data_IF_502018217187
#
_entry.id   IF_502018217187
#
_cell.length_a   1.000
_cell.length_b   1.000
_cell.length_c   1.000
_cell.angle_alpha   90.00
_cell.angle_beta   90.00
_cell.angle_gamma   90.00
#
_symmetry.space_group_name_H-M   'P 1'
#
loop_
_entity.id
_entity.type
_entity.pdbx_description
1 polymer ?
#
# COMPACT_ATOMS: atom_id res chain seq x y z
N UNK A 1 16.43 -6.91 -4.39
CA UNK A 1 15.43 -7.45 -3.29
C UNK A 1 13.96 -7.40 -4.27
N UNK A 2 13.62 -8.10 -4.58
CA UNK A 2 11.61 -7.98 -4.09
C UNK A 2 11.05 -8.36 -3.50
N UNK A 3 10.57 -7.88 -2.80
CA UNK A 3 9.83 -8.13 -1.41
C UNK A 3 8.36 -8.41 -1.03
N UNK A 4 7.61 -9.58 -1.46
CA UNK A 4 6.40 -9.86 -1.53
C UNK A 4 5.84 -9.64 -0.22
N UNK A 5 4.40 -8.59 -0.13
CA UNK A 5 4.03 -9.06 0.91
C UNK A 5 2.60 -8.62 0.86
N UNK A 6 1.52 -8.95 1.27
CA UNK A 6 -0.04 -8.70 1.56
C UNK A 6 -0.37 -7.60 2.33
N UNK A 7 -2.08 -7.38 2.76
CA UNK A 7 -2.09 -6.74 3.70
C UNK A 7 -2.29 -7.20 5.06
N UNK A 8 -1.95 -6.56 5.93
CA UNK A 8 -2.07 -7.58 7.34
C UNK A 8 -3.45 -7.76 7.84
N UNK A 9 -4.08 -8.66 8.66
CA UNK A 9 -5.41 -9.27 9.14
C UNK A 9 -6.05 -7.87 9.22
N UNK A 10 -7.74 -7.68 8.74
CA UNK A 10 -8.57 -7.31 9.01
C UNK A 10 -8.30 -6.41 8.35
N UNK A 11 -7.58 -6.05 7.22
CA UNK A 11 -7.42 -5.15 6.20
C UNK A 11 -7.09 -5.44 4.83
N UNK A 12 -7.74 -4.83 3.88
CA UNK A 12 -7.06 -4.94 2.21
C UNK A 12 -6.35 -4.00 1.52
N UNK A 13 -5.54 -4.06 0.76
CA UNK A 13 -4.68 -3.33 0.12
C UNK A 13 -5.14 -2.84 -1.47
N UNK A 14 -4.63 -2.09 -2.00
CA UNK A 14 -4.38 -2.44 -3.77
C UNK A 14 -2.88 -2.67 -4.02
N UNK A 15 -3.34 -3.28 -5.00
CA UNK A 15 -1.81 -3.76 -5.47
C UNK A 15 -1.11 -2.41 -5.56
N UNK A 16 -0.37 -2.31 -5.08
CA UNK A 16 0.90 -0.96 -5.01
C UNK A 16 2.26 -2.00 -4.46
N UNK A 17 3.04 -0.60 -5.10
CA UNK A 17 4.24 -0.74 -4.49
C UNK A 17 5.17 -0.02 -4.26
N UNK A 18 5.89 0.00 -3.09
CA UNK A 18 6.35 0.89 -2.44
C UNK A 18 8.07 0.75 -3.15
N UNK A 19 8.37 2.08 -3.63
CA UNK A 19 9.96 2.05 -4.78
C UNK A 19 10.42 3.59 -4.01
N UNK A 20 11.64 3.87 -4.04
CA UNK A 20 12.51 4.68 -4.57
C UNK A 20 12.67 5.39 -6.28
N UNK A 21 11.91 6.30 -6.64
CA UNK A 21 11.89 6.23 -8.03
C UNK A 21 12.86 7.29 -8.52
N UNK A 22 13.25 7.86 -7.43
CA UNK A 22 14.78 8.70 -7.85
C UNK A 22 15.87 7.68 -8.28
N UNK A 23 15.54 6.50 -7.98
CA UNK A 23 17.00 6.15 -8.40
C UNK A 23 16.02 5.13 -9.92
N UNK A 24 17.24 4.92 -11.00
CA UNK A 24 16.75 4.81 -12.24
C UNK A 24 16.45 3.31 -12.15
N UNK A 25 17.24 2.39 -11.79
CA UNK A 25 17.24 0.74 -11.33
C UNK A 25 15.55 0.84 -10.51
N UNK A 26 15.62 1.07 -9.58
CA UNK A 26 14.33 0.96 -8.47
C UNK A 26 13.01 1.30 -9.59
N UNK A 27 13.32 2.76 -10.04
CA UNK A 27 12.32 2.95 -10.67
C UNK A 27 11.54 1.94 -12.06
N UNK A 28 12.27 1.56 -12.16
CA UNK A 28 12.36 -0.01 -13.25
C UNK A 28 11.26 -0.71 -12.99
N UNK A 29 11.82 -1.16 -11.90
CA UNK A 29 11.20 -2.69 -11.08
C UNK A 29 10.41 -2.15 -10.44
N UNK A 30 10.00 -0.90 -10.50
CA UNK A 30 8.54 -0.93 -9.70
C UNK A 30 7.69 -0.74 -11.43
N UNK A 31 7.55 -0.12 -11.88
CA UNK A 31 7.24 0.27 -13.42
C UNK A 31 6.36 -1.26 -14.23
N UNK A 32 7.41 -1.98 -13.71
CA UNK A 32 6.93 -3.48 -14.55
C UNK A 32 6.52 -4.00 -13.78
N UNK A 33 5.99 -3.50 -12.66
CA UNK A 33 4.66 -4.37 -11.92
C UNK A 33 3.66 -3.57 -12.49
N UNK A 34 2.53 -4.69 -12.84
CA UNK A 34 1.18 -4.07 -12.90
C UNK A 34 0.31 -3.53 -11.86
N UNK A 35 1.04 -2.87 -11.12
CA UNK A 35 0.48 -2.12 -10.20
C UNK A 35 -0.89 -1.02 -10.61
N UNK A 36 -1.45 -0.96 -9.45
CA UNK A 36 -2.42 0.34 -9.39
C UNK A 36 -1.92 1.38 -8.86
N UNK A 37 -1.00 1.39 -8.01
CA UNK A 37 -0.46 2.25 -7.67
C UNK A 37 1.01 2.21 -7.03
N UNK A 38 1.60 3.66 -7.54
CA UNK A 38 3.28 3.69 -6.90
C UNK A 38 3.39 4.21 -5.68
N UNK A 39 3.93 4.09 -4.57
CA UNK A 39 4.05 4.66 -3.62
C UNK A 39 5.77 5.21 -3.40
N UNK A 40 6.07 6.67 -3.47
CA UNK A 40 7.21 7.18 -3.43
C UNK A 40 7.76 6.91 -1.99
N UNK A 41 8.75 6.62 -1.71
CA UNK A 41 9.88 6.17 -0.21
C UNK A 41 11.06 5.16 -0.42
N UNK A 42 11.65 6.09 -0.17
CA UNK A 42 13.01 6.40 -0.06
C UNK A 42 13.63 4.78 0.91
N UNK A 43 12.61 4.04 1.64
CA UNK A 43 13.00 3.04 2.38
C UNK A 43 13.44 3.08 3.47
N UNK A 44 13.65 4.03 4.32
CA UNK A 44 13.51 4.61 5.35
C UNK A 44 12.54 4.71 6.13
N UNK A 45 13.13 4.38 7.47
CA UNK A 45 11.97 3.73 8.76
C UNK A 45 10.84 5.35 9.16
N UNK A 46 9.50 4.48 8.89
CA UNK A 46 8.86 6.03 9.26
C UNK A 46 8.86 6.75 10.73
N UNK A 47 9.36 5.87 11.77
CA UNK A 47 9.50 6.21 13.38
C UNK A 47 10.80 6.05 13.40
N UNK A 48 11.24 6.97 14.54
CA UNK A 48 12.65 7.55 14.66
C UNK A 48 13.62 7.02 15.08
N UNK A 49 14.70 7.22 15.79
CA UNK A 49 16.26 6.48 15.95
C UNK A 49 16.24 5.38 15.52
N UNK A 50 16.97 4.97 14.75
CA UNK A 50 17.14 3.66 14.02
C UNK A 50 17.63 2.52 14.98
N UNK A 51 17.01 1.77 15.72
CA UNK A 51 17.54 0.76 16.61
C UNK A 51 17.67 -0.64 15.60
N UNK A 52 18.70 -0.80 14.95
CA UNK A 52 19.06 -1.72 14.02
C UNK A 52 18.06 -2.81 13.99
N UNK A 53 17.88 -3.60 15.37
CA UNK A 53 16.37 -4.29 15.16
C UNK A 53 14.83 -4.14 14.65
N UNK A 54 14.82 -2.97 14.82
CA UNK A 54 13.16 -2.87 14.21
C UNK A 54 13.24 -2.34 12.66
N UNK A 55 14.48 -2.47 12.01
CA UNK A 55 14.46 -2.26 10.56
C UNK A 55 13.81 -3.44 9.85
N UNK A 56 13.22 -2.36 8.29
CA UNK A 56 12.56 -3.34 7.81
C UNK A 56 13.57 -4.61 6.58
N UNK A 57 13.55 -5.39 5.76
CA UNK A 57 13.75 -6.24 5.42
C UNK A 57 14.58 -5.27 3.85
N UNK A 58 13.78 -4.32 3.18
CA UNK A 58 13.79 -3.28 2.29
C UNK A 58 14.95 -2.62 2.83
N UNK A 59 14.50 -1.91 3.97
CA UNK A 59 15.02 -0.88 4.38
C UNK A 59 17.10 -1.16 4.83
N UNK A 60 17.16 -2.40 5.46
CA UNK A 60 18.21 -2.49 5.36
C UNK A 60 18.83 -3.63 3.70
N UNK A 61 17.98 -3.87 2.92
CA UNK A 61 18.91 -4.55 1.51
C UNK A 61 19.35 -3.13 0.76
N UNK A 62 18.72 -1.54 0.99
CA UNK A 62 18.84 -0.49 0.48
C UNK A 62 20.31 0.05 1.53
N UNK A 63 20.76 0.24 2.11
CA UNK A 63 21.61 0.21 3.35
C UNK A 63 22.79 -0.21 2.40
N UNK A 64 22.33 -1.52 2.04
CA UNK A 64 23.41 -2.30 1.77
C UNK A 64 23.60 -1.98 0.47
N UNK A 65 23.02 -1.03 -0.41
CA UNK A 65 22.80 -0.89 -1.87
C UNK A 65 22.49 -1.62 -2.96
N UNK A 66 21.73 -2.68 -2.74
CA UNK A 66 20.70 -3.45 -2.75
C UNK A 66 19.82 -2.83 -3.65
N UNK A 67 19.09 -2.71 -4.65
CA UNK A 67 17.65 -1.93 -5.24
C UNK A 67 16.86 -2.68 -4.69
N UNK A 68 15.84 -2.38 -4.54
CA UNK A 68 15.03 -2.72 -3.68
C UNK A 68 13.69 -2.07 -4.14
N UNK A 69 12.25 -3.21 -3.90
CA UNK A 69 10.94 -2.60 -4.19
C UNK A 69 10.57 -3.71 -3.21
N UNK A 70 9.21 -2.97 -2.35
CA UNK A 70 8.12 -4.06 -1.61
C UNK A 70 6.82 -4.24 -2.60
N UNK A 71 6.49 -5.10 -2.97
CA UNK A 71 5.59 -5.19 -3.57
C UNK A 71 4.02 -5.76 -2.62
N UNK A 72 2.86 -5.07 -2.82
CA UNK A 72 1.44 -5.07 -1.50
C UNK A 72 0.55 -6.05 -2.07
N UNK A 73 0.26 -7.25 -1.86
CA UNK A 73 -0.92 -7.38 -2.68
C UNK A 73 -2.26 -7.65 -1.98
N UNK A 74 -3.44 -6.99 -2.10
CA UNK A 74 -4.48 -7.55 -1.42
C UNK A 74 -4.85 -7.71 0.00
N UNK A 75 -5.68 -8.83 0.26
CA UNK A 75 -6.47 -9.35 1.04
C UNK A 75 -5.58 -10.75 1.36
N UNK A 76 -4.96 -10.37 3.07
CA UNK A 76 -4.19 -11.50 3.31
C UNK A 76 -4.85 -13.13 4.29
N UNK A 77 -6.35 -12.49 3.72
CA UNK A 77 -7.21 -14.06 4.48
C UNK A 77 -7.95 -15.05 3.11
N UNK A 78 -7.44 -13.98 1.77
CA UNK A 78 -8.30 -14.73 0.45
C UNK A 78 -7.54 -15.26 -0.58
N UNK A 79 -7.41 -16.18 -1.40
CA UNK A 79 -7.28 -16.11 -2.59
C UNK A 79 -7.49 -15.18 -3.90
N UNK A 80 -6.45 -14.28 -4.35
CA UNK A 80 -7.00 -13.27 -5.51
C UNK A 80 -6.40 -14.07 -6.56
N UNK A 81 -7.21 -14.61 -7.61
CA UNK A 81 -6.55 -15.11 -9.03
C UNK A 81 -5.82 -14.26 -9.72
N UNK A 82 -6.67 -12.70 -9.72
CA UNK A 82 -6.54 -11.81 -10.23
C UNK A 82 -5.15 -11.25 -9.74
N UNK A 83 -4.87 -10.39 -8.48
CA UNK A 83 -3.85 -10.24 -8.06
C UNK A 83 -2.74 -11.66 -8.13
N UNK A 84 -2.80 -12.88 -7.81
CA UNK A 84 -1.88 -13.85 -7.92
C UNK A 84 -1.49 -13.82 -9.69
N UNK A 85 -2.39 -13.42 -10.71
CA UNK A 85 -2.18 -13.14 -11.88
C UNK A 85 -0.94 -11.86 -12.45
N UNK A 86 -1.74 -10.92 -11.73
CA UNK A 86 -0.64 -9.71 -11.89
C UNK A 86 0.39 -9.99 -11.24
N UNK A 87 0.58 -10.33 -10.10
CA UNK A 87 1.58 -10.75 -9.44
C UNK A 87 2.72 -11.32 -10.30
N UNK A 88 2.60 -12.84 -10.68
CA UNK A 88 3.49 -13.58 -11.66
C UNK A 88 4.03 -13.01 -12.66
N UNK A 89 2.95 -12.43 -13.43
CA UNK A 89 3.00 -11.41 -14.38
C UNK A 89 4.09 -10.12 -14.16
N UNK A 90 4.02 -9.47 -13.04
CA UNK A 90 5.08 -8.53 -12.61
C UNK A 90 6.14 -8.65 -12.47
N UNK A 91 6.46 -10.48 -11.49
CA UNK A 91 7.87 -10.72 -11.17
C UNK A 91 8.69 -11.35 -12.37
N UNK A 92 7.69 -12.08 -14.01
CA UNK A 92 8.38 -12.45 -15.02
C UNK A 92 9.05 -11.11 -15.96
N UNK A 93 8.21 -10.24 -15.72
CA UNK A 93 8.60 -8.85 -16.83
C UNK A 93 9.60 -8.22 -16.20
N UNK A 94 9.50 -8.23 -14.66
CA UNK A 94 11.06 -7.84 -14.33
C UNK A 94 12.59 -8.77 -13.97
N UNK A 95 11.68 -9.98 -14.08
CA UNK A 95 13.18 -11.03 -14.35
C UNK A 95 13.56 -10.75 -16.04
N UNK A 96 12.57 -10.97 -16.75
CA UNK A 96 13.34 -10.58 -18.42
C UNK A 96 13.75 -8.79 -18.35
N UNK A 97 13.62 -8.03 -17.92
CA UNK A 97 13.73 -6.04 -17.57
C UNK A 97 15.25 -6.40 -16.90
N UNK A 98 15.77 -7.61 -16.14
CA UNK A 98 17.13 -7.44 -15.51
C UNK A 98 17.57 -8.23 -16.56
N UNK A 99 17.51 -9.06 -18.20
CA UNK A 99 17.78 -10.24 -18.31
C UNK A 99 18.40 -11.30 -18.11
N UNK A 100 17.66 -11.93 -16.82
CA UNK A 100 17.27 -13.44 -16.25
C UNK A 100 16.73 -14.11 -17.22
N UNK A 101 15.66 -13.51 -17.69
CA UNK A 101 15.24 -14.51 -18.59
C UNK A 101 15.17 -14.26 -20.21
N UNK A 102 14.61 -15.52 -20.89
CA UNK A 102 14.60 -14.30 -22.37
C UNK A 102 13.47 -13.73 -22.72
N UNK A 103 13.61 -12.73 -23.53
CA UNK A 103 12.56 -11.44 -23.73
C UNK A 103 13.04 -10.60 -23.57
N UNK A 104 11.63 -9.51 -23.57
CA UNK A 104 11.89 -7.85 -22.89
C UNK A 104 10.84 -7.05 -22.31
N UNK A 105 10.59 -6.73 -21.22
CA UNK A 105 10.09 -6.30 -20.73
C UNK A 105 8.97 -5.57 -21.13
N UNK A 106 7.24 -6.05 -21.30
CA UNK A 106 6.12 -5.31 -21.09
C UNK A 106 5.32 -4.21 -20.84
N UNK A 107 5.12 -3.16 -20.90
CA UNK A 107 4.70 -2.25 -20.11
C UNK A 107 3.28 -2.78 -19.85
N UNK A 108 3.25 -2.40 -18.41
CA UNK A 108 1.39 -3.03 -17.76
C UNK A 108 0.34 -2.09 -18.78
N UNK A 109 -0.59 -3.03 -18.51
CA UNK A 109 -1.82 -2.47 -19.89
C UNK A 109 -2.62 -1.04 -19.06
N UNK A 110 -2.37 -0.73 -17.93
CA UNK A 110 -2.86 0.57 -17.31
C UNK A 110 -1.14 1.19 -16.60
N UNK A 111 -1.10 2.67 -16.86
CA UNK A 111 -0.21 2.96 -16.08
C UNK A 111 -0.54 3.29 -14.34
N UNK A 112 0.52 2.92 -13.62
CA UNK A 112 0.14 3.31 -12.17
C UNK A 112 0.16 4.33 -12.01
N UNK A 113 -0.83 4.62 -10.72
CA UNK A 113 -0.61 6.31 -9.94
C UNK A 113 0.38 6.61 -8.85
N UNK A 114 0.82 7.57 -9.42
CA UNK A 114 2.11 7.60 -8.84
C UNK A 114 1.66 8.93 -7.13
N UNK A 115 2.26 8.37 -5.98
CA UNK A 115 1.96 8.98 -4.57
C UNK A 115 3.09 9.38 -4.13
N UNK A 116 3.16 10.86 -3.77
CA UNK A 116 4.67 11.50 -3.14
C UNK A 116 4.53 10.71 -1.59
N UNK A 117 4.09 11.23 -0.92
CA UNK A 117 3.57 10.46 0.66
C UNK A 117 2.72 9.85 0.59
N UNK A 118 2.18 9.28 1.80
CA UNK A 118 0.95 8.13 2.52
C UNK A 118 1.01 8.41 3.57
N UNK A 119 0.02 8.61 4.34
CA UNK A 119 -0.11 8.02 5.70
C UNK A 119 -1.38 7.01 6.09
N UNK A 120 -1.49 6.48 7.63
CA UNK A 120 -2.69 5.66 7.95
C UNK A 120 -3.22 6.50 8.53
N UNK A 121 -5.03 7.00 8.70
CA UNK A 121 -5.60 7.26 9.58
C UNK A 121 -6.09 6.51 10.94
N UNK A 122 -6.56 6.61 11.68
CA UNK A 122 -6.84 6.21 12.63
C UNK A 122 -7.99 6.49 13.60
N UNK A 123 -8.43 5.60 14.55
CA UNK A 123 -9.61 5.58 14.99
C UNK A 123 -9.10 6.23 16.50
N UNK A 124 -9.83 7.32 17.04
CA UNK A 124 -9.45 7.48 18.59
C UNK A 124 -10.41 6.99 19.41
N UNK A 125 -11.27 5.80 19.21
CA UNK A 125 -12.05 4.87 20.16
C UNK A 125 -12.00 3.83 19.68
N UNK A 126 -12.73 2.90 20.59
CA UNK A 126 -12.80 1.21 20.32
C UNK A 126 -14.59 1.60 19.64
N UNK A 127 -14.64 0.26 18.80
CA UNK A 127 -16.34 0.39 18.39
C UNK A 127 -16.51 -0.66 17.10
N UNK A 128 -17.60 -0.13 16.70
CA UNK A 128 -17.66 -1.19 15.29
C UNK A 128 -17.85 -0.33 13.91
N UNK A 129 -16.52 -0.38 13.18
CA UNK A 129 -15.98 0.52 11.83
C UNK A 129 -16.66 0.36 10.79
N UNK A 130 -17.36 0.78 10.16
CA UNK A 130 -17.57 0.85 9.04
C UNK A 130 -16.39 2.22 8.20
N UNK A 131 -16.36 1.25 7.34
CA UNK A 131 -15.06 2.40 5.99
C UNK A 131 -15.94 2.19 4.44
N UNK A 132 -16.67 3.11 4.50
CA UNK A 132 -17.61 3.01 3.34
C UNK A 132 -16.75 3.26 1.72
N UNK A 133 -15.62 3.69 1.61
CA UNK A 133 -15.04 4.22 0.78
C UNK A 133 -13.99 2.78 0.21
N UNK A 134 -13.78 2.85 -1.39
CA UNK A 134 -13.35 1.82 -1.76
C UNK A 134 -11.66 1.81 -2.09
N UNK A 135 -10.77 1.03 -2.16
CA UNK A 135 -10.05 0.98 -2.59
C UNK A 135 -9.67 1.62 -4.04
N UNK A 136 -8.35 2.30 -4.13
CA UNK A 136 -8.27 3.60 -5.51
C UNK A 136 -9.37 4.46 -5.53
N UNK A 137 -10.48 5.02 -5.12
CA UNK A 137 -11.39 5.67 -4.96
C UNK A 137 -10.15 7.29 -4.40
N UNK A 138 -10.62 7.85 -5.40
CA UNK A 138 -10.07 9.72 -5.04
C UNK A 138 -10.91 10.12 -3.75
N UNK A 139 -10.40 11.01 -2.96
CA UNK A 139 -10.86 11.53 -2.00
C UNK A 139 -10.69 13.26 -2.20
N UNK A 140 -11.72 13.95 -2.04
CA UNK A 140 -11.50 15.33 -1.48
C UNK A 140 -11.36 15.26 -0.23
N UNK A 141 -10.52 17.11 0.22
CA UNK A 141 -10.97 17.05 1.76
C UNK A 141 -12.43 17.10 2.23
N UNK A 142 -12.62 16.07 3.53
CA UNK A 142 -14.32 16.27 4.07
C UNK A 142 -14.99 15.33 3.73
N UNK A 143 -14.56 14.56 3.00
CA UNK A 143 -15.18 13.27 2.27
C UNK A 143 -15.32 12.65 3.53
N UNK A 144 -16.45 11.75 3.70
CA UNK A 144 -16.76 10.70 4.66
C UNK A 144 -15.55 9.13 4.62
N UNK A 145 -15.12 9.05 5.45
CA UNK A 145 -14.12 7.73 5.36
C UNK A 145 -13.77 6.43 6.16
N UNK A 146 -14.61 7.15 7.39
CA UNK A 146 -14.99 5.97 8.83
C UNK A 146 -16.42 6.51 8.84
N UNK A 147 -17.37 5.63 9.76
CA UNK A 147 -18.07 5.32 10.80
C UNK A 147 -17.61 4.91 11.85
N UNK A 148 -17.82 5.27 13.37
CA UNK A 148 -17.19 4.40 14.31
C UNK A 148 -18.62 4.27 15.00
N UNK A 149 -19.32 3.53 15.53
CA UNK A 149 -20.28 2.88 15.94
C UNK A 149 -20.24 2.08 17.86
N UNK A 150 -21.15 2.30 18.68
CA UNK A 150 -21.01 1.22 19.55
C UNK A 150 -22.19 -0.23 19.11
N UNK A 151 -21.94 -1.10 19.97
CA UNK A 151 -22.69 -2.27 19.83
C UNK A 151 -24.41 -1.93 19.54
N UNK A 152 -24.99 -1.02 20.34
CA UNK A 152 -26.42 -0.71 19.88
C UNK A 152 -26.43 -0.07 18.73
N UNK A 153 -25.68 0.47 17.97
CA UNK A 153 -26.11 1.16 16.44
C UNK A 153 -25.66 2.66 17.04
N UNK A 154 -25.22 3.06 17.84
CA UNK A 154 -25.64 4.25 18.25
C UNK A 154 -23.96 4.69 17.67
N UNK A 155 -23.86 6.53 16.79
CA UNK A 155 -22.58 7.01 16.29
C UNK A 155 -21.98 7.29 17.34
N UNK A 156 -20.80 6.89 17.32
CA UNK A 156 -19.78 7.68 18.40
C UNK A 156 -18.97 8.51 17.61
N UNK A 157 -18.34 8.32 16.09
CA UNK A 157 -17.87 9.56 15.81
C UNK A 157 -18.01 9.23 14.22
N UNK A 158 -17.23 10.52 12.99
CA UNK A 158 -17.77 10.13 11.63
C UNK A 158 -16.07 10.69 11.86
N UNK A 159 -15.18 9.57 10.33
CA UNK A 159 -14.01 10.27 10.15
C UNK A 159 -14.25 10.71 8.83
N UNK A 160 -13.55 11.62 8.43
CA UNK A 160 -13.32 12.61 7.21
C UNK A 160 -11.52 12.27 6.67
N UNK A 161 -11.83 12.65 5.02
CA UNK A 161 -10.58 13.11 4.62
C UNK A 161 -9.99 14.49 5.36
N UNK A 162 -8.84 14.01 5.97
CA UNK A 162 -7.98 15.79 6.01
C UNK A 162 -7.60 16.48 4.29
N UNK A 163 -7.27 15.75 3.90
CA UNK A 163 -6.92 16.64 2.39
C UNK A 163 -7.56 15.32 1.67
N UNK A 164 -7.46 15.60 0.19
CA UNK A 164 -7.18 15.15 -1.51
C UNK A 164 -6.28 14.40 -1.61
N UNK A 165 -6.95 12.53 -1.62
CA UNK A 165 -5.76 11.94 -2.00
C UNK A 165 -6.66 10.58 -3.00
N UNK A 166 -5.55 9.45 -2.61
CA UNK A 166 -6.41 8.32 -3.24
C UNK A 166 -6.59 6.92 -1.81
N UNK A 167 -7.08 6.21 -1.98
CA UNK A 167 -7.08 4.99 -1.16
C UNK A 167 -6.11 3.90 -1.46
N UNK A 168 -5.50 3.48 -0.90
CA UNK A 168 -4.09 2.90 -1.31
C UNK A 168 -4.84 1.44 -0.33
N UNK A 169 -5.17 1.55 0.61
CA UNK A 169 -5.79 0.08 1.57
C UNK A 169 -6.31 0.74 2.59
N UNK A 170 -7.84 -0.13 2.68
CA UNK A 170 -8.57 -0.22 4.31
C UNK A 170 -8.82 -1.21 5.03
N UNK A 171 -9.07 -0.48 6.54
CA UNK A 171 -9.94 -1.96 7.63
C UNK A 171 -11.04 -2.45 6.30
N UNK A 172 -11.37 -3.95 6.74
CA UNK A 172 -11.90 -4.98 6.45
C UNK A 172 -12.86 -5.46 7.72
N UNK A 173 -12.45 -5.29 8.87
CA UNK A 173 -12.71 -6.08 10.38
C UNK A 173 -13.34 -4.92 10.53
N UNK A 174 -14.78 -5.26 11.34
CA UNK A 174 -15.44 -3.63 11.95
C UNK A 174 -15.32 -3.80 13.08
N UNK A 175 -14.66 -4.94 13.79
CA UNK A 175 -14.27 -4.53 15.31
C UNK A 175 -13.30 -4.13 15.46
N UNK A 176 -13.16 -2.84 15.53
CA UNK A 176 -11.91 -1.82 15.88
C UNK A 176 -11.53 -1.27 17.17
N UNK A 177 -10.34 -1.19 17.71
CA UNK A 177 -9.87 -0.91 19.00
C UNK A 177 -9.58 0.88 19.00
N UNK A 178 -9.13 1.24 20.07
CA UNK A 178 -8.31 2.44 19.71
C UNK A 178 -7.46 2.37 19.42
N UNK A 179 -7.06 3.48 18.66
CA UNK A 179 -5.83 3.34 17.26
C UNK A 179 -5.49 2.39 16.37
N UNK A 180 -6.69 2.03 16.21
CA UNK A 180 -6.89 0.86 14.91
C UNK A 180 -6.78 1.85 13.58
N UNK A 181 -6.19 1.37 12.74
CA UNK A 181 -6.59 1.77 11.45
C UNK A 181 -7.61 1.70 10.59
N UNK A 182 -7.96 2.72 9.93
CA UNK A 182 -9.14 3.10 9.08
C UNK A 182 -8.61 3.03 7.32
N UNK A 183 -8.32 4.36 6.94
CA UNK A 183 -7.81 4.27 5.84
C UNK A 183 -6.31 4.39 5.61
N UNK A 184 -5.33 3.70 4.60
CA UNK A 184 -4.49 3.88 4.27
C UNK A 184 -4.28 5.21 2.70
N UNK A 185 -4.21 6.24 3.63
CA UNK A 185 -4.15 7.52 2.56
C UNK A 185 -3.20 8.13 1.55
N UNK A 186 -2.81 7.85 0.62
CA UNK A 186 -1.77 8.11 -0.61
C UNK A 186 -2.28 9.65 -1.12
N UNK A 187 -1.38 10.42 -1.06
CA UNK A 187 -0.68 12.11 -1.36
C UNK A 187 -0.50 11.93 -2.63
N UNK A 188 -1.05 12.25 -3.97
CA UNK A 188 -0.72 12.74 -5.12
C UNK A 188 -0.14 13.58 -5.39
N UNK A 189 0.57 13.66 -6.57
CA UNK A 189 1.50 14.97 -7.35
C UNK A 189 0.84 15.72 -7.61
#
# INVERSE_FOLDING_TARGET
LVDLHTASFGRINSLYVRADLTDSTIARMAYWQDADIILQDRGMPSAGQVVAASRTMRAEAVLHGIPAITIEYGDPQVYQSDMTGRGVWGILNLLAGLGLTAGSPQAPPQPAIVCQRSYWIYTDAGGLLEVPVELRQRLQAGELIGLLRNPFGELITEYRAPEAGIVIGKSTNPNNMQGGRIIHLGILR
#
